data_IF_123400528502
#
_entry.id   IF_123400528502
#
_cell.length_a   1.000
_cell.length_b   1.000
_cell.length_c   1.000
_cell.angle_alpha   90.00
_cell.angle_beta   90.00
_cell.angle_gamma   90.00
#
_symmetry.space_group_name_H-M   'P 1'
#
loop_
_entity.id
_entity.type
_entity.pdbx_description
1 polymer ?
#
# COMPACT_ATOMS: atom_id res chain seq x y z
N UNK A 1 -3.63 27.94 13.05
CA UNK A 1 -3.45 27.26 11.79
C UNK A 1 -2.90 26.07 11.49
N UNK A 2 -2.84 25.02 11.73
CA UNK A 2 -1.69 24.29 11.45
C UNK A 2 -1.76 23.88 9.78
N UNK A 3 -0.75 24.06 8.98
CA UNK A 3 -0.39 24.37 7.56
C UNK A 3 -0.21 22.36 7.29
N UNK A 4 -0.88 22.43 6.70
CA UNK A 4 -1.02 20.85 6.28
C UNK A 4 -0.16 20.42 5.74
N UNK A 5 0.75 19.40 5.31
CA UNK A 5 2.35 19.47 4.24
C UNK A 5 1.47 18.77 2.80
N UNK A 6 2.00 19.38 1.66
CA UNK A 6 2.09 18.56 0.40
C UNK A 6 0.91 17.24 0.56
N UNK A 7 2.14 16.20 0.88
CA UNK A 7 2.44 15.46 1.49
C UNK A 7 1.26 14.50 2.19
N UNK A 8 0.73 15.01 3.34
CA UNK A 8 -0.18 15.03 3.98
C UNK A 8 -1.80 14.80 3.07
N UNK A 9 -1.99 15.93 2.41
CA UNK A 9 -2.77 16.42 1.69
C UNK A 9 -3.43 15.31 0.34
N UNK A 10 -1.97 15.02 0.17
CA UNK A 10 -1.99 13.42 -0.88
C UNK A 10 -2.44 12.29 -0.45
N UNK A 11 -1.47 12.63 0.85
CA UNK A 11 -1.92 11.11 1.70
C UNK A 11 -3.57 10.95 1.55
N UNK A 12 -3.82 11.67 2.45
CA UNK A 12 -5.34 11.82 2.61
C UNK A 12 -6.24 11.57 1.26
N UNK A 13 -6.14 12.30 -0.09
CA UNK A 13 -6.69 12.15 -1.10
C UNK A 13 -6.71 10.50 -1.38
N UNK A 14 -5.39 9.86 -1.76
CA UNK A 14 -5.65 8.55 -2.19
C UNK A 14 -6.15 7.31 -0.48
N UNK A 15 -6.07 7.96 0.32
CA UNK A 15 -6.89 7.19 1.57
C UNK A 15 -8.26 7.15 1.55
N UNK A 16 -8.78 9.09 1.13
CA UNK A 16 -10.00 8.46 0.91
C UNK A 16 -10.74 7.69 -0.27
N UNK A 17 -9.70 7.93 -1.35
CA UNK A 17 -10.51 7.11 -2.81
C UNK A 17 -10.08 5.48 -2.25
N UNK A 18 -9.20 5.13 -2.03
CA UNK A 18 -9.06 3.84 -1.18
C UNK A 18 -9.80 3.05 -0.72
N UNK A 19 -10.62 4.12 0.67
CA UNK A 19 -12.00 3.60 1.59
C UNK A 19 -13.46 3.54 1.11
N UNK A 20 -12.86 4.32 0.20
CA UNK A 20 -14.80 4.26 -1.09
C UNK A 20 -14.59 3.13 -1.87
N UNK A 21 -13.26 2.27 -2.13
CA UNK A 21 -13.35 1.31 -2.95
C UNK A 21 -13.17 0.12 -1.42
N UNK A 22 -13.12 0.47 -0.32
CA UNK A 22 -13.43 -0.68 0.30
C UNK A 22 -12.63 -1.38 0.75
N UNK A 23 -11.15 -0.79 0.83
CA UNK A 23 -10.01 -0.89 1.48
C UNK A 23 -9.69 -0.54 2.72
N UNK A 24 -8.94 -1.58 3.64
CA UNK A 24 -8.82 -0.62 5.06
C UNK A 24 -7.20 0.06 4.99
N UNK A 25 -7.01 1.09 5.19
CA UNK A 25 -5.58 2.22 5.45
C UNK A 25 -5.15 2.35 6.30
N UNK A 26 -4.30 1.87 7.10
CA UNK A 26 -3.60 2.80 8.24
C UNK A 26 -2.38 3.65 7.63
N UNK A 27 -2.25 4.71 8.42
CA UNK A 27 -1.57 5.95 8.16
C UNK A 27 -0.10 6.25 9.37
N UNK A 28 0.76 6.22 8.90
CA UNK A 28 2.10 6.05 9.78
C UNK A 28 2.36 7.35 9.16
N UNK A 29 3.66 8.44 9.99
CA UNK A 29 4.35 9.45 9.53
C UNK A 29 5.89 8.74 9.89
N UNK A 30 6.43 9.67 8.97
CA UNK A 30 8.43 9.64 8.88
C UNK A 30 8.25 10.13 10.08
N UNK A 31 9.31 9.98 11.30
CA UNK A 31 9.54 10.87 12.29
C UNK A 31 10.67 11.73 11.92
N UNK A 32 11.82 11.37 10.90
CA UNK A 32 12.58 12.58 10.72
C UNK A 32 12.59 12.76 8.83
N UNK A 33 11.29 12.69 8.24
CA UNK A 33 11.03 13.31 7.12
C UNK A 33 9.90 13.46 6.78
N UNK A 34 9.46 14.31 5.37
CA UNK A 34 7.91 14.65 5.31
C UNK A 34 7.09 13.38 4.43
N UNK A 35 7.71 12.27 5.05
CA UNK A 35 7.18 11.03 4.43
C UNK A 35 6.05 10.93 5.10
N UNK A 36 4.77 10.13 4.21
CA UNK A 36 3.96 9.40 4.79
C UNK A 36 3.71 8.03 4.23
N UNK A 37 3.60 7.22 4.73
CA UNK A 37 3.01 5.55 4.66
C UNK A 37 1.53 5.40 4.84
N UNK A 38 1.16 4.87 3.73
CA UNK A 38 -0.31 3.81 3.77
C UNK A 38 0.04 2.46 4.00
N UNK A 39 -0.56 1.94 5.12
CA UNK A 39 -0.50 0.21 5.20
C UNK A 39 -1.97 0.07 4.21
N UNK A 40 -1.76 -0.89 3.87
CA UNK A 40 -3.22 -0.94 2.83
C UNK A 40 -3.80 -2.60 3.17
N UNK A 41 -5.06 -2.84 3.76
CA UNK A 41 -5.58 -4.33 3.98
C UNK A 41 -4.78 -4.91 5.49
N UNK A 42 -4.17 -4.15 6.28
CA UNK A 42 -3.33 -4.47 7.04
C UNK A 42 -1.72 -5.46 6.95
N UNK A 43 -1.80 -5.13 5.83
CA UNK A 43 -0.10 -5.55 4.99
C UNK A 43 -0.78 -6.70 4.08
N UNK A 44 -2.19 -6.85 3.96
CA UNK A 44 -2.10 -7.97 2.60
C UNK A 44 -2.31 -7.50 1.66
N UNK A 45 -1.77 -6.45 1.21
CA UNK A 45 -1.88 -5.30 -0.05
C UNK A 45 -0.19 -4.55 0.03
N UNK A 46 0.34 -4.43 -0.82
CA UNK A 46 1.61 -3.28 -0.70
C UNK A 46 1.21 -2.07 -0.05
N UNK A 47 2.31 -1.51 0.60
CA UNK A 47 2.18 -0.35 0.91
C UNK A 47 2.76 0.63 -0.18
N UNK A 48 1.77 1.99 0.39
CA UNK A 48 2.38 3.11 -0.13
C UNK A 48 3.22 4.18 0.28
N UNK A 49 3.98 4.39 0.09
CA UNK A 49 4.94 6.07 0.43
C UNK A 49 4.72 7.16 -0.41
N UNK A 50 4.20 8.22 0.12
CA UNK A 50 4.24 9.85 -0.72
C UNK A 50 5.54 10.43 0.54
N UNK A 51 6.29 11.15 -0.68
CA UNK A 51 6.89 12.37 -0.10
C UNK A 51 7.40 13.13 -1.31
N UNK A 52 8.31 14.22 -0.82
CA UNK A 52 9.19 14.80 -1.52
C UNK A 52 10.59 14.57 -2.63
N UNK A 53 10.60 13.30 -1.74
CA UNK A 53 12.52 13.00 -2.49
C UNK A 53 12.12 11.31 -3.09
N UNK A 54 13.10 10.96 -3.38
CA UNK A 54 13.26 9.81 -3.73
C UNK A 54 13.82 8.74 -2.88
N UNK A 55 13.55 7.44 -2.36
CA UNK A 55 14.53 6.93 -1.10
C UNK A 55 14.19 5.70 -1.70
N UNK A 56 15.54 4.82 -1.67
CA UNK A 56 15.08 3.13 -2.06
C UNK A 56 15.34 2.43 -0.27
N UNK A 57 15.56 3.08 0.40
CA UNK A 57 15.75 2.50 1.88
C UNK A 57 14.08 2.42 2.50
N UNK A 58 13.31 1.98 1.78
CA UNK A 58 11.65 1.87 2.38
C UNK A 58 11.37 0.41 1.63
N UNK A 59 10.10 0.12 2.51
CA UNK A 59 9.43 -1.25 2.09
C UNK A 59 8.59 -1.18 0.99
N UNK A 60 7.84 -0.06 0.54
CA UNK A 60 6.56 0.13 -0.05
C UNK A 60 6.81 -0.28 -1.74
N UNK A 61 6.39 -0.68 -2.05
CA UNK A 61 6.23 -1.14 -3.71
C UNK A 61 5.85 0.53 -4.21
N UNK A 62 4.85 0.91 -3.57
CA UNK A 62 4.36 2.16 -4.80
C UNK A 62 4.85 3.54 -3.30
N UNK A 63 5.40 4.50 -5.04
CA UNK A 63 6.13 5.45 -4.02
C UNK A 63 5.93 6.71 -4.69
N UNK A 64 4.70 7.34 -4.13
CA UNK A 64 4.11 8.76 -5.02
C UNK A 64 5.01 9.88 -4.64
N UNK A 65 5.95 10.62 -5.22
CA UNK A 65 6.87 11.31 -5.05
C UNK A 65 6.60 12.65 -5.85
N UNK A 66 7.01 13.71 -5.03
CA UNK A 66 6.44 15.17 -5.84
C UNK A 66 7.45 15.50 -7.02
N UNK A 67 6.78 15.72 -7.62
CA UNK A 67 7.53 16.37 -9.15
C UNK A 67 8.61 15.31 -9.68
N UNK A 68 7.78 13.69 -9.91
CA UNK A 68 8.56 12.76 -10.25
C UNK A 68 8.71 12.31 -11.55
N UNK A 69 10.19 12.68 -12.53
CA UNK A 69 10.02 12.50 -13.83
C UNK A 69 10.63 11.17 -14.43
N UNK A 70 10.98 10.65 -13.52
CA UNK A 70 11.92 9.17 -13.81
C UNK A 70 10.95 8.39 -14.20
N UNK A 71 11.66 6.75 -14.44
CA UNK A 71 10.61 5.43 -14.69
C UNK A 71 9.79 5.19 -13.92
N UNK A 72 8.66 4.93 -14.37
CA UNK A 72 7.37 4.32 -14.01
C UNK A 72 7.79 2.98 -12.79
N UNK A 73 9.00 1.99 -13.18
CA UNK A 73 9.43 0.98 -12.68
C UNK A 73 10.56 1.05 -12.68
N UNK A 74 11.09 0.35 -11.30
CA UNK A 74 12.21 0.25 -10.93
C UNK A 74 12.76 -0.87 -10.29
N UNK A 75 13.68 -2.29 -10.30
CA UNK A 75 14.25 -2.99 -9.79
C UNK A 75 15.52 -2.76 -8.85
N UNK A 76 14.91 -3.05 -7.40
CA UNK A 76 15.73 -2.72 -6.28
C UNK A 76 15.88 -3.59 -5.19
N UNK A 77 16.93 -4.09 -4.84
CA UNK A 77 17.37 -5.42 -3.95
C UNK A 77 16.33 -6.47 -3.85
N UNK A 78 16.15 -6.69 -5.29
CA UNK A 78 15.37 -7.87 -5.64
C UNK A 78 13.45 -7.51 -5.45
N UNK A 79 13.20 -6.43 -5.30
CA UNK A 79 12.26 -5.96 -5.29
C UNK A 79 11.74 -5.27 -6.04
N UNK A 80 10.06 -5.03 -7.04
CA UNK A 80 10.15 -4.03 -7.91
C UNK A 80 9.51 -3.15 -7.17
N UNK A 81 9.64 -1.80 -7.51
CA UNK A 81 9.37 -0.37 -7.20
C UNK A 81 8.48 0.23 -8.00
N UNK A 82 7.32 0.70 -7.90
CA UNK A 82 6.25 1.31 -9.26
C UNK A 82 6.35 3.03 -8.58
N UNK A 83 6.82 3.87 -9.00
CA UNK A 83 6.43 5.62 -8.83
C UNK A 83 5.65 5.98 -9.44
N UNK A 84 5.14 6.98 -9.51
CA UNK A 84 4.08 7.80 -9.28
C UNK A 84 4.16 9.34 -9.21
N UNK A 85 3.84 10.21 -10.09
CA UNK A 85 3.46 11.71 -9.92
C UNK A 85 2.70 12.08 -9.22
N UNK A 86 2.36 13.47 -7.66
CA UNK A 86 0.89 13.75 -7.50
C UNK A 86 -0.03 13.42 -8.19
N UNK A 87 0.20 13.99 -9.85
CA UNK A 87 -0.70 14.14 -10.67
C UNK A 87 -1.60 12.77 -10.87
N UNK A 88 -0.82 11.46 -10.80
CA UNK A 88 -1.11 10.37 -11.23
C UNK A 88 -1.82 9.53 -10.05
N UNK A 89 -2.52 9.69 -9.69
CA UNK A 89 -3.52 9.12 -8.45
C UNK A 89 -4.37 8.39 -9.37
N UNK A 90 -4.96 8.86 -9.87
CA UNK A 90 -5.76 7.81 -10.67
C UNK A 90 -5.42 6.16 -10.93
N UNK A 91 -3.64 6.79 -11.67
CA UNK A 91 -3.32 5.28 -12.10
C UNK A 91 -2.99 4.67 -10.80
N UNK A 92 -2.41 4.96 -10.00
CA UNK A 92 -1.93 4.86 -8.63
C UNK A 92 -3.20 3.79 -8.09
N UNK A 93 -4.24 4.34 -7.83
CA UNK A 93 -5.51 3.74 -7.56
C UNK A 93 -5.72 2.36 -8.19
N UNK A 94 -6.15 2.65 -9.23
CA UNK A 94 -5.95 1.46 -10.27
C UNK A 94 -5.35 0.33 -10.29
N UNK A 95 -3.89 0.27 -10.23
CA UNK A 95 -2.91 -0.15 -9.98
C UNK A 95 -2.98 -1.25 -8.32
N UNK A 96 -3.26 -0.77 -7.66
CA UNK A 96 -3.39 -1.08 -5.94
C UNK A 96 -4.87 -2.43 -6.37
N UNK A 97 -5.82 -1.77 -7.25
CA UNK A 97 -6.76 -2.34 -6.98
C UNK A 97 -7.00 -3.55 -7.57
N UNK A 98 -5.91 -3.53 -9.06
CA UNK A 98 -5.42 -4.72 -9.73
C UNK A 98 -4.61 -5.49 -8.43
N UNK A 99 -3.69 -4.54 -7.98
CA UNK A 99 -3.30 -6.22 -6.92
C UNK A 99 -3.60 -6.65 -6.39
N UNK A 100 -4.74 -6.07 -5.63
CA UNK A 100 -5.76 -6.56 -4.34
C UNK A 100 -6.79 -8.06 -5.16
N UNK A 101 -7.24 -7.44 -6.59
CA UNK A 101 -7.82 -8.66 -7.57
C UNK A 101 -7.13 -9.46 -7.28
N UNK A 102 -5.68 -9.31 -8.33
CA UNK A 102 -4.69 -10.71 -8.30
C UNK A 102 -4.29 -11.26 -7.09
N UNK A 103 -4.20 -10.42 -5.63
CA UNK A 103 -4.12 -11.29 -4.83
C UNK A 103 -4.70 -12.40 -4.31
N UNK A 104 -6.43 -12.07 -4.31
CA UNK A 104 -7.61 -12.78 -4.59
C UNK A 104 -7.92 -13.68 -5.13
N UNK A 105 -7.52 -13.64 -6.31
CA UNK A 105 -7.37 -14.55 -7.36
C UNK A 105 -6.11 -15.69 -7.17
N UNK A 106 -4.81 -15.41 -6.91
CA UNK A 106 -4.12 -16.24 -6.32
C UNK A 106 -4.30 -16.79 -5.19
N UNK A 107 -4.61 -16.25 -4.13
CA UNK A 107 -4.51 -16.76 -2.69
C UNK A 107 -6.20 -17.54 -2.29
N UNK A 108 -7.11 -16.85 -3.21
CA UNK A 108 -8.40 -17.32 -2.52
C UNK A 108 -9.09 -15.95 -1.06
N UNK A 109 -10.22 -15.78 -1.55
CA UNK A 109 -10.58 -15.07 -1.28
C UNK A 109 -10.60 -14.88 0.54
N UNK A 110 -11.04 -16.20 1.42
CA UNK A 110 -10.53 -16.36 2.62
C UNK A 110 -9.38 -16.42 2.83
N UNK A 111 -8.60 -16.65 2.26
CA UNK A 111 -6.84 -16.36 2.77
C UNK A 111 -6.66 -14.72 2.98
N UNK A 112 -6.89 -14.21 2.03
CA UNK A 112 -6.77 -12.63 1.58
C UNK A 112 -7.28 -11.80 2.84
N UNK A 113 -8.92 -12.67 3.25
CA UNK A 113 -9.45 -12.16 4.56
C UNK A 113 -8.66 -11.87 5.65
N UNK A 114 -8.07 -13.26 5.89
CA UNK A 114 -7.80 -13.59 7.25
C UNK A 114 -6.26 -12.47 7.22
N UNK A 115 -5.34 -12.36 6.20
CA UNK A 115 -4.12 -11.08 6.34
C UNK A 115 -5.38 -9.98 6.07
N UNK A 116 -5.97 -9.57 5.96
CA UNK A 116 -6.51 -7.98 5.86
C UNK A 116 -7.14 -7.82 6.75
N UNK A 117 -7.80 -8.57 7.43
CA UNK A 117 -8.43 -8.84 8.65
C UNK A 117 -7.95 -8.60 10.29
N UNK A 118 -6.66 -9.21 10.07
CA UNK A 118 -5.85 -9.59 11.25
C UNK A 118 -6.90 -10.52 12.09
N UNK A 119 -7.64 -11.43 11.22
CA UNK A 119 -8.70 -12.33 12.31
C UNK A 119 -7.43 -13.33 13.18
N UNK A 120 -7.19 -13.47 14.07
CA UNK A 120 -6.46 -14.34 14.84
C UNK A 120 -7.00 -15.80 13.80
N UNK A 121 -6.17 -16.46 12.97
CA UNK A 121 -6.50 -17.82 12.85
C UNK A 121 -6.68 -18.65 14.20
N UNK A 122 -8.04 -19.36 13.69
CA UNK A 122 -7.92 -20.43 14.76
C UNK A 122 -6.58 -20.70 14.95
N UNK A 123 -6.19 -21.42 16.03
CA UNK A 123 -5.37 -22.71 15.74
C UNK A 123 -5.77 -24.29 15.43
N UNK A 124 -7.30 -24.25 15.99
CA UNK A 124 -7.74 -25.46 14.99
C UNK A 124 -8.12 -25.37 13.62
N UNK A 125 -7.90 -24.32 12.65
CA UNK A 125 -7.93 -24.57 11.55
C UNK A 125 -6.67 -25.07 10.64
N UNK A 126 -5.87 -25.12 11.31
CA UNK A 126 -4.41 -26.04 10.80
C UNK A 126 -4.47 -27.30 11.71
N UNK A 127 -4.93 -28.27 12.40
CA UNK A 127 -4.87 -29.35 12.89
C UNK A 127 -5.75 -30.31 11.35
N UNK A 128 -6.76 -30.07 11.39
CA UNK A 128 -7.65 -30.45 10.11
C UNK A 128 -6.64 -30.37 8.14
N UNK A 129 -5.90 -29.54 8.04
CA UNK A 129 -5.14 -29.88 6.97
C UNK A 129 -3.69 -30.67 7.33
N UNK A 130 -3.47 -31.24 7.95
CA UNK A 130 -1.82 -31.95 8.18
C UNK A 130 -2.72 -33.53 8.03
N UNK A 131 -4.19 -33.97 8.20
CA UNK A 131 -4.74 -35.17 8.60
C UNK A 131 -5.49 -35.51 7.20
N UNK A 132 -5.50 -35.10 6.18
CA UNK A 132 -6.25 -35.43 4.86
C UNK A 132 -4.81 -35.48 3.68
#
# INVERSE_FOLDING_TARGET
MFIISKEKRVANQIRERLYQRGFKVETKFSKNTKSVYLVIDNGACSSIRISDHKNYKNNSKYNVIKNYQGRKTEFNNGKTKIFYNFHMIGRLIADVESERSNRILRYGYRNYKIIRDKEKMDENYIYYRKAA
#
